data_IF_839788598009
#
_entry.id   IF_839788598009
#
_cell.length_a   1.000
_cell.length_b   1.000
_cell.length_c   1.000
_cell.angle_alpha   90.00
_cell.angle_beta   90.00
_cell.angle_gamma   90.00
#
_symmetry.space_group_name_H-M   'P 1'
#
loop_
_entity.id
_entity.type
_entity.pdbx_description
1 polymer ?
#
# COMPACT_ATOMS: atom_id res chain seq x y z
N UNK A 1 -11.02 -3.17 -5.31
CA UNK A 1 -10.50 -3.71 -4.27
C UNK A 1 -10.55 -2.47 -3.25
N UNK A 2 -8.68 -2.10 -3.54
CA UNK A 2 -8.40 -0.51 -2.43
C UNK A 2 -9.37 0.35 -2.59
N UNK A 3 -10.51 0.98 -3.52
CA UNK A 3 -11.18 1.74 -3.14
C UNK A 3 -12.24 1.25 -2.89
N UNK A 4 -12.91 0.21 -2.80
CA UNK A 4 -14.14 -0.10 -2.06
C UNK A 4 -13.56 -0.61 -0.75
N UNK A 5 -12.47 -0.79 -0.26
CA UNK A 5 -11.78 -0.88 1.04
C UNK A 5 -11.79 0.69 1.85
N UNK A 6 -11.58 1.45 0.91
CA UNK A 6 -11.53 2.75 1.57
C UNK A 6 -12.66 3.28 1.67
N UNK A 7 -13.82 3.41 0.97
CA UNK A 7 -14.96 3.48 0.77
C UNK A 7 -15.53 3.41 2.97
N UNK A 8 -15.58 1.60 2.41
CA UNK A 8 -16.17 1.09 3.70
C UNK A 8 -15.83 2.00 5.01
N UNK A 9 -14.18 2.07 5.05
CA UNK A 9 -13.49 2.73 5.97
C UNK A 9 -13.96 3.91 6.55
N UNK A 10 -14.29 4.21 5.06
CA UNK A 10 -15.10 5.99 5.53
C UNK A 10 -16.26 5.90 6.08
N UNK A 11 -17.31 4.91 5.41
CA UNK A 11 -18.74 4.54 5.63
C UNK A 11 -18.98 4.28 6.61
N UNK A 12 -18.25 3.38 7.69
CA UNK A 12 -18.28 2.85 8.99
C UNK A 12 -18.18 3.97 9.94
N UNK A 13 -18.09 5.34 9.83
CA UNK A 13 -18.30 6.08 10.69
C UNK A 13 -19.07 7.16 10.16
N UNK A 14 -20.23 7.34 11.09
CA UNK A 14 -20.82 8.73 10.93
C UNK A 14 -20.65 10.00 11.48
N UNK A 15 -20.71 11.60 11.14
CA UNK A 15 -20.11 12.48 11.50
C UNK A 15 -19.75 13.41 10.69
N UNK A 16 -18.82 14.36 11.22
CA UNK A 16 -18.50 15.27 10.20
C UNK A 16 -17.52 14.87 8.87
N UNK A 17 -16.35 15.20 8.50
CA UNK A 17 -16.04 14.92 7.16
C UNK A 17 -15.09 13.73 7.86
N UNK A 18 -15.13 12.48 7.25
CA UNK A 18 -14.02 11.54 7.35
C UNK A 18 -13.34 11.13 6.21
N UNK A 19 -11.43 10.72 6.72
CA UNK A 19 -10.87 9.78 5.74
C UNK A 19 -11.15 8.55 5.51
N UNK A 20 -10.70 8.16 4.78
CA UNK A 20 -11.07 6.69 4.61
C UNK A 20 -9.60 6.38 3.60
N UNK A 21 -8.96 5.11 4.15
CA UNK A 21 -7.38 4.85 3.14
C UNK A 21 -7.42 3.28 3.01
N UNK A 22 -6.96 2.74 1.64
CA UNK A 22 -6.75 1.78 1.77
C UNK A 22 -5.22 1.44 0.96
N UNK A 23 -4.88 0.46 0.80
CA UNK A 23 -3.25 0.36 -0.06
C UNK A 23 -3.60 -0.99 -0.18
N UNK A 24 -2.89 -1.51 -1.85
CA UNK A 24 -2.98 -2.79 -1.99
C UNK A 24 -1.79 -2.97 -2.99
N UNK A 25 -1.09 -4.03 -2.92
CA UNK A 25 0.03 -4.45 -4.01
C UNK A 25 -0.46 -5.44 -4.89
N UNK A 26 0.36 -4.56 -5.69
CA UNK A 26 -0.40 -5.98 -7.31
C UNK A 26 0.68 -6.11 -8.22
N UNK A 27 0.88 -7.43 -8.61
CA UNK A 27 1.91 -7.64 -9.55
C UNK A 27 1.17 -8.57 -10.73
N UNK A 28 1.06 -8.46 -12.27
CA UNK A 28 0.52 -8.84 -12.94
C UNK A 28 -0.66 -9.67 -13.03
N UNK A 29 -1.67 -9.16 -12.42
CA UNK A 29 -3.17 -9.14 -11.89
C UNK A 29 -3.46 -9.98 -10.38
N UNK A 30 -1.60 -10.09 -9.71
CA UNK A 30 -2.19 -10.77 -8.76
C UNK A 30 -1.98 -9.64 -7.49
N UNK A 31 -3.24 -9.99 -6.42
CA UNK A 31 -3.33 -8.77 -5.66
C UNK A 31 -2.39 -9.65 -4.34
N UNK A 32 -1.72 -8.91 -3.33
CA UNK A 32 -1.08 -9.38 -2.63
C UNK A 32 -1.32 -8.06 -0.94
N UNK A 33 -2.52 -9.01 -0.27
CA UNK A 33 -2.72 -8.10 0.41
C UNK A 33 -1.52 -8.44 1.78
N UNK A 34 -1.91 -8.32 3.31
CA UNK A 34 -0.96 -8.21 4.43
C UNK A 34 -0.96 -9.44 4.09
N UNK A 35 0.50 -10.09 4.91
CA UNK A 35 0.43 -11.55 5.15
C UNK A 35 0.39 -11.89 6.15
N UNK A 36 -0.11 -12.94 6.61
CA UNK A 36 -0.76 -13.38 7.82
C UNK A 36 0.29 -14.09 8.93
N UNK A 37 1.50 -14.38 7.83
CA UNK A 37 2.50 -15.24 9.17
C UNK A 37 3.79 -14.81 8.27
N UNK A 38 5.15 -15.74 8.66
CA UNK A 38 6.61 -15.41 8.07
C UNK A 38 6.62 -16.37 6.86
N UNK A 39 6.02 -16.96 6.82
CA UNK A 39 5.88 -17.84 5.73
C UNK A 39 4.96 -17.16 4.58
N UNK A 40 4.26 -16.74 4.66
CA UNK A 40 3.01 -15.88 3.58
C UNK A 40 4.23 -14.74 3.31
N UNK A 41 4.65 -14.36 4.35
CA UNK A 41 5.92 -12.76 4.01
C UNK A 41 6.52 -13.27 3.05
N UNK A 42 8.12 -14.39 3.05
CA UNK A 42 8.52 -14.24 2.66
C UNK A 42 7.89 -15.35 1.01
N UNK A 43 6.64 -15.66 0.71
CA UNK A 43 6.14 -15.74 -0.59
C UNK A 43 5.95 -14.74 -0.91
N UNK A 44 5.48 -13.75 -0.65
CA UNK A 44 5.25 -12.31 -1.22
C UNK A 44 6.33 -11.60 -1.67
N UNK A 45 7.23 -11.45 -1.06
CA UNK A 45 8.43 -11.03 -1.21
C UNK A 45 9.07 -11.91 -2.25
N UNK A 46 9.26 -13.18 -2.27
CA UNK A 46 10.26 -14.20 -3.10
C UNK A 46 9.67 -13.45 -4.45
N UNK A 47 8.42 -13.45 -4.52
CA UNK A 47 7.35 -13.30 -5.93
C UNK A 47 7.70 -11.52 -6.20
N UNK A 48 7.70 -10.65 -5.43
CA UNK A 48 8.12 -9.83 -5.65
C UNK A 48 9.58 -9.26 -6.23
N UNK A 49 10.80 -10.01 -5.58
CA UNK A 49 11.74 -10.07 -5.73
C UNK A 49 12.30 -9.50 -6.93
N UNK A 50 13.12 -8.55 -7.40
CA UNK A 50 13.87 -8.09 -8.87
C UNK A 50 12.34 -8.07 -10.03
N UNK A 51 10.98 -7.83 -9.61
CA UNK A 51 10.16 -7.11 -10.58
C UNK A 51 9.70 -5.89 -10.56
N UNK A 52 9.15 -5.70 -11.14
CA UNK A 52 8.29 -4.11 -10.74
C UNK A 52 6.42 -4.25 -10.65
N UNK A 53 6.15 -3.88 -9.80
CA UNK A 53 4.84 -4.29 -8.99
C UNK A 53 4.02 -2.74 -8.74
N UNK A 54 2.78 -3.10 -8.89
CA UNK A 54 2.33 -1.60 -8.59
C UNK A 54 1.84 -1.61 -7.04
N UNK A 55 1.81 -0.08 -6.75
CA UNK A 55 1.27 0.03 -5.06
C UNK A 55 0.02 0.94 -5.53
N UNK A 56 -1.37 0.19 -5.73
CA UNK A 56 -2.73 1.25 -5.66
C UNK A 56 -3.24 1.60 -4.18
N UNK A 57 -2.58 2.69 -4.12
CA UNK A 57 -3.65 3.36 -3.08
C UNK A 57 -4.75 4.18 -2.96
N UNK A 58 -5.67 4.34 -2.49
CA UNK A 58 -7.03 4.61 -2.60
C UNK A 58 -7.91 5.42 -1.59
N UNK A 59 -8.02 6.55 -1.43
CA UNK A 59 -8.88 7.40 -0.56
C UNK A 59 -10.41 7.82 -0.61
N UNK A 60 -11.22 8.08 0.36
CA UNK A 60 -12.25 8.45 0.40
C UNK A 60 -12.76 9.25 1.57
N UNK A 61 -13.28 9.93 1.05
CA UNK A 61 -14.18 11.46 2.31
C UNK A 61 -15.37 10.94 1.99
N UNK A 62 -16.09 10.98 3.43
CA UNK A 62 -17.17 10.85 3.35
C UNK A 62 -17.98 11.93 4.59
N UNK A 63 -19.32 12.24 4.53
CA UNK A 63 -19.37 13.05 5.61
C UNK A 63 -21.04 12.66 5.79
N UNK A 64 -21.76 12.74 7.66
CA UNK A 64 -22.80 11.76 7.54
C UNK A 64 -22.95 10.59 7.19
N UNK A 65 -21.86 9.91 6.92
CA UNK A 65 -21.80 8.44 6.70
C UNK A 65 -22.17 8.25 5.31
N UNK A 66 -21.92 9.10 4.10
CA UNK A 66 -21.96 8.89 2.71
C UNK A 66 -20.92 9.28 2.44
N UNK A 67 -20.21 8.34 0.93
CA UNK A 67 -18.87 9.05 0.55
C UNK A 67 -19.66 10.05 -0.04
N UNK A 68 -18.62 11.40 -0.28
CA UNK A 68 -18.61 12.57 -1.14
C UNK A 68 -17.59 12.59 -2.37
N UNK A 69 -16.17 11.78 -1.72
CA UNK A 69 -14.99 12.00 -3.02
C UNK A 69 -14.57 10.67 -2.76
N UNK A 70 -13.77 10.26 -4.07
CA UNK A 70 -12.81 9.24 -4.12
C UNK A 70 -11.36 9.52 -5.16
N UNK A 71 -10.75 8.85 -4.84
CA UNK A 71 -9.63 8.71 -5.87
C UNK A 71 -8.56 7.69 -5.32
N UNK A 72 -7.96 7.56 -6.62
CA UNK A 72 -6.62 6.76 -6.51
C UNK A 72 -5.51 6.79 -7.13
N UNK A 73 -4.52 6.22 -6.35
CA UNK A 73 -3.15 6.56 -7.44
C UNK A 73 -2.28 5.36 -7.10
N UNK A 74 -1.73 5.28 -8.52
CA UNK A 74 -0.98 3.80 -8.56
C UNK A 74 0.50 4.50 -8.78
N UNK A 75 1.52 3.79 -7.96
CA UNK A 75 2.92 4.10 -8.23
C UNK A 75 3.72 2.59 -8.60
N UNK A 76 4.26 3.20 -9.37
CA UNK A 76 5.55 1.33 -9.66
C UNK A 76 6.71 1.75 -8.75
N UNK A 77 6.86 0.57 -8.41
CA UNK A 77 8.13 0.16 -7.23
C UNK A 77 8.66 -1.13 -8.04
N UNK A 78 10.13 -0.83 -8.53
CA UNK A 78 10.91 -1.72 -8.70
C UNK A 78 11.91 -2.86 -7.51
N UNK A 79 11.88 -3.64 -6.87
CA UNK A 79 12.73 -4.29 -6.03
C UNK A 79 14.02 -4.60 -6.63
N UNK A 80 15.00 -5.02 -6.35
CA UNK A 80 16.56 -5.72 -6.42
C UNK A 80 15.95 -6.79 -6.53
N UNK A 81 16.60 -7.85 -6.80
CA UNK A 81 16.96 -9.07 -6.72
C UNK A 81 17.15 -9.72 -5.27
N UNK A 82 16.83 -10.09 -4.62
CA UNK A 82 17.62 -10.60 -3.28
C UNK A 82 17.06 -12.20 -3.32
N UNK A 83 18.09 -12.52 -2.68
CA UNK A 83 18.06 -14.51 -2.21
C UNK A 83 17.18 -14.43 -1.16
N UNK A 84 16.68 -15.65 -0.97
CA UNK A 84 16.06 -16.67 -0.04
C UNK A 84 16.84 -16.04 1.68
N UNK A 85 18.03 -16.41 1.50
CA UNK A 85 18.34 -15.78 3.04
C UNK A 85 18.52 -14.39 3.30
N UNK A 86 18.39 -13.47 2.24
CA UNK A 86 18.20 -11.92 2.61
C UNK A 86 16.85 -11.41 2.61
N UNK A 87 16.14 -12.13 2.16
CA UNK A 87 14.35 -11.92 2.05
C UNK A 87 13.93 -12.78 4.07
N UNK A 88 14.21 -14.00 4.41
CA UNK A 88 14.45 -14.58 5.71
C UNK A 88 14.73 -13.59 6.91
N UNK A 89 16.14 -13.02 6.59
CA UNK A 89 16.31 -11.48 7.23
C UNK A 89 15.61 -10.41 7.53
N UNK A 90 15.06 -10.08 6.19
CA UNK A 90 13.89 -9.26 6.39
C UNK A 90 13.05 -9.33 7.20
N UNK A 91 12.67 -10.56 6.81
CA UNK A 91 10.89 -11.04 7.36
C UNK A 91 11.56 -11.41 9.14
N UNK A 92 12.59 -11.60 10.01
CA UNK A 92 13.19 -11.74 11.01
C UNK A 92 12.78 -10.29 11.34
N UNK A 93 12.76 -9.17 10.87
CA UNK A 93 12.87 -8.27 11.39
C UNK A 93 11.47 -7.60 11.84
N UNK A 94 10.42 -8.49 11.48
CA UNK A 94 8.96 -8.14 11.70
C UNK A 94 8.31 -6.49 10.82
N UNK A 95 9.40 -6.38 10.23
CA UNK A 95 8.80 -5.00 9.52
C UNK A 95 7.54 -4.95 8.23
N UNK A 96 7.35 -6.51 8.27
CA UNK A 96 5.76 -6.88 7.05
C UNK A 96 5.17 -7.13 7.71
N UNK A 97 4.46 -6.92 8.99
CA UNK A 97 3.88 -7.10 9.74
C UNK A 97 2.49 -5.69 9.71
N UNK A 98 1.54 -6.16 9.24
CA UNK A 98 0.76 -5.10 8.97
C UNK A 98 0.43 -4.25 7.35
N UNK A 99 1.37 -4.86 6.44
CA UNK A 99 2.15 -3.51 5.31
C UNK A 99 1.46 -5.14 4.27
N UNK A 100 0.79 -4.62 3.08
CA UNK A 100 0.70 -4.99 1.84
C UNK A 100 1.57 -5.23 1.46
N UNK A 101 1.84 -6.44 0.50
CA UNK A 101 3.13 -6.78 -0.46
C UNK A 101 3.82 -7.66 0.78
N UNK A 102 4.30 -7.33 2.05
CA UNK A 102 4.89 -7.66 3.10
C UNK A 102 6.29 -6.48 3.62
N UNK A 103 6.14 -5.15 3.39
CA UNK A 103 7.70 -4.36 3.35
C UNK A 103 6.75 -3.30 3.13
N UNK A 104 7.17 -2.31 4.41
CA UNK A 104 7.44 -0.77 4.05
C UNK A 104 8.65 -0.11 4.11
N UNK A 105 8.14 0.48 3.13
CA UNK A 105 9.00 1.33 1.79
C UNK A 105 10.36 2.08 3.32
N UNK A 106 9.59 3.14 4.16
CA UNK A 106 10.43 4.07 5.15
C UNK A 106 11.04 3.48 6.13
N UNK A 107 10.89 1.77 6.50
CA UNK A 107 12.20 1.53 6.81
C UNK A 107 13.53 0.70 6.65
N UNK A 108 14.13 0.49 7.57
CA UNK A 108 15.66 0.91 6.91
C UNK A 108 15.56 -1.12 5.57
N UNK A 109 14.61 -1.69 6.26
CA UNK A 109 14.88 -3.16 5.54
C UNK A 109 14.21 -2.75 4.09
N UNK A 110 12.99 -2.46 3.96
CA UNK A 110 12.07 -2.24 2.98
C UNK A 110 12.70 -0.97 2.06
N UNK A 111 13.35 -0.09 2.63
CA UNK A 111 14.52 0.50 1.39
C UNK A 111 15.41 0.01 0.56
N UNK A 112 16.23 -1.05 1.60
CA UNK A 112 16.96 -2.14 0.95
C UNK A 112 16.17 -2.45 0.16
N UNK A 113 15.21 -3.18 0.14
CA UNK A 113 15.07 -4.08 -1.07
C UNK A 113 14.14 -3.73 -2.58
N UNK A 114 13.75 -1.89 -2.26
CA UNK A 114 13.66 -1.17 -3.67
C UNK A 114 14.70 -0.45 -4.26
N UNK A 115 14.64 -0.42 -5.44
CA UNK A 115 15.74 -0.21 -6.44
C UNK A 115 14.97 0.85 -6.73
N UNK A 116 13.78 1.64 -7.32
CA UNK A 116 13.44 2.67 -7.46
C UNK A 116 12.23 2.49 -7.74
N UNK A 117 11.40 3.67 -7.61
CA UNK A 117 10.16 4.35 -7.49
C UNK A 117 9.21 5.58 -8.88
N UNK A 118 8.16 5.03 -9.66
CA UNK A 118 7.66 5.77 -10.42
C UNK A 118 6.62 6.25 -9.57
N UNK A 119 6.40 7.22 -9.12
CA UNK A 119 5.19 7.95 -9.01
C UNK A 119 5.18 8.19 -7.45
N UNK A 120 4.10 8.69 -6.81
CA UNK A 120 4.12 9.18 -5.69
C UNK A 120 4.59 8.01 -4.61
N UNK A 121 5.80 8.82 -3.81
CA UNK A 121 6.67 8.16 -2.68
C UNK A 121 5.28 8.08 -1.46
N UNK A 122 4.89 8.74 -1.30
CA UNK A 122 3.98 9.04 -0.14
C UNK A 122 2.44 8.19 0.30
N UNK A 123 2.17 7.82 -1.35
CA UNK A 123 1.49 7.00 -2.01
C UNK A 123 1.91 5.23 -1.86
N UNK A 124 2.58 4.97 -1.52
CA UNK A 124 3.56 3.50 -1.47
C UNK A 124 3.92 3.62 0.62
N UNK A 125 3.71 4.80 1.19
CA UNK A 125 3.91 4.71 2.44
C UNK A 125 2.24 4.36 2.79
N UNK A 126 1.30 4.75 2.30
CA UNK A 126 0.01 4.32 2.79
C UNK A 126 -1.17 5.29 2.35
N UNK A 127 -0.53 6.73 2.13
CA UNK A 127 -1.41 7.94 2.23
C UNK A 127 -0.80 8.68 0.41
N UNK A 128 -2.11 8.59 -0.14
CA UNK A 128 -1.14 9.44 -1.75
C UNK A 128 -1.81 10.97 -1.50
N UNK A 129 -0.91 11.41 -0.75
CA UNK A 129 -1.21 12.89 -0.54
C UNK A 129 -1.61 14.32 -1.37
N UNK A 130 -1.38 13.93 -2.13
CA UNK A 130 -1.25 14.85 -3.47
C UNK A 130 -2.96 14.73 -3.89
N UNK A 131 -3.25 13.33 -3.79
CA UNK A 131 -4.61 13.06 -4.51
C UNK A 131 -5.40 13.46 -3.20
N UNK A 132 -5.00 13.73 -2.09
CA UNK A 132 -6.23 13.94 -1.09
C UNK A 132 -5.63 15.73 -1.27
N UNK A 133 -4.85 16.08 -1.22
CA UNK A 133 -5.16 17.85 -1.40
C UNK A 133 -5.96 18.67 -2.39
N UNK A 134 -5.99 17.46 -3.82
CA UNK A 134 -6.63 17.75 -5.12
C UNK A 134 -8.00 17.15 -4.46
N UNK A 135 -8.39 16.23 -3.45
CA UNK A 135 -9.52 16.20 -3.42
C UNK A 135 -10.19 16.95 -2.37
N UNK A 136 -9.33 17.49 -1.26
CA UNK A 136 -10.11 18.85 -0.75
C UNK A 136 -10.10 19.95 -1.10
N UNK A 137 -9.69 20.33 -2.38
CA UNK A 137 -9.64 21.47 -2.92
C UNK A 137 -10.86 21.40 -4.06
N UNK A 138 -11.29 20.61 -4.30
CA UNK A 138 -12.88 20.54 -4.74
C UNK A 138 -13.97 20.61 -3.96
N UNK A 139 -13.72 20.52 -2.77
CA UNK A 139 -15.22 20.78 -1.94
C UNK A 139 -15.43 22.23 -1.56
#
# INVERSE_FOLDING_TARGET
MAEANARRKAEAIAGELVLGADTVVALDGVIFGKPRDETEARESLGRLSGRTHEVVGAIALATAGAVVATAVEVTRVTFRRRSEAEIADYVATGEWVGRAGGYAIQEEGGSFMVERIDGDYLNVVGLPLERLKALLATR
#
